data_IF_723407502091
#
_entry.id   IF_723407502091
#
_cell.length_a   1.000
_cell.length_b   1.000
_cell.length_c   1.000
_cell.angle_alpha   90.00
_cell.angle_beta   90.00
_cell.angle_gamma   90.00
#
_symmetry.space_group_name_H-M   'P 1'
#
loop_
_entity.id
_entity.type
_entity.pdbx_description
1 polymer ?
#
# COMPACT_ATOMS: atom_id res chain seq x y z
N UNK A 1 10.42 -8.34 -13.70
CA UNK A 1 10.36 -6.90 -12.53
C UNK A 1 9.94 -7.47 -11.35
N UNK A 2 10.01 -7.65 -10.40
CA UNK A 2 9.08 -8.39 -9.67
C UNK A 2 7.93 -7.24 -9.09
N UNK A 3 7.41 -6.98 -9.24
CA UNK A 3 6.18 -6.27 -8.60
C UNK A 3 6.01 -6.08 -6.87
N UNK A 4 6.24 -4.86 -6.64
CA UNK A 4 6.38 -4.30 -5.14
C UNK A 4 4.82 -4.74 -4.85
N UNK A 5 4.70 -4.85 -3.84
CA UNK A 5 3.15 -5.09 -3.12
C UNK A 5 2.91 -4.18 -2.14
N UNK A 6 2.17 -2.87 -2.14
CA UNK A 6 2.13 -1.96 -1.43
C UNK A 6 0.83 -1.69 -0.37
N UNK A 7 0.59 -1.79 0.85
CA UNK A 7 -0.78 -1.88 1.88
C UNK A 7 -0.51 -0.89 2.68
N UNK A 8 -1.81 -0.58 2.84
CA UNK A 8 -2.17 0.19 3.74
C UNK A 8 -2.37 -0.57 4.97
N UNK A 9 -1.90 -0.21 6.27
CA UNK A 9 -2.35 -2.05 7.59
C UNK A 9 -2.42 -0.83 9.29
N UNK A 10 -3.58 -1.49 9.77
CA UNK A 10 -3.24 -1.47 10.71
C UNK A 10 -2.34 -1.95 11.68
N UNK A 11 -1.31 -1.39 12.86
CA UNK A 11 -1.00 -2.52 14.08
C UNK A 11 -0.68 -1.49 15.01
N UNK A 12 -1.11 -1.94 16.71
CA UNK A 12 -0.78 -1.33 17.45
C UNK A 12 -2.02 0.05 17.26
N UNK A 13 -3.43 -0.24 16.91
CA UNK A 13 -4.02 1.08 16.94
C UNK A 13 -3.49 1.62 15.83
N UNK A 14 -2.21 1.47 15.18
CA UNK A 14 -2.08 3.17 14.54
C UNK A 14 -2.25 2.65 12.97
N UNK A 15 -2.63 3.50 12.03
CA UNK A 15 -2.98 3.08 10.52
C UNK A 15 -1.25 3.13 9.92
N UNK A 16 -0.91 2.93 9.01
CA UNK A 16 1.08 2.47 8.92
C UNK A 16 0.34 2.34 7.13
N UNK A 17 1.57 2.69 5.99
CA UNK A 17 1.60 1.94 5.09
C UNK A 17 3.04 1.45 4.59
N UNK A 18 3.32 0.83 4.01
CA UNK A 18 4.54 0.01 3.62
C UNK A 18 4.05 -1.54 2.48
N UNK A 19 5.42 -1.76 2.19
CA UNK A 19 5.93 -3.16 1.09
C UNK A 19 5.48 -4.39 2.24
N UNK A 20 4.70 -5.13 1.44
CA UNK A 20 4.22 -6.33 1.98
C UNK A 20 5.12 -7.68 1.14
N UNK A 21 6.29 -8.16 2.11
CA UNK A 21 6.88 -9.59 1.16
C UNK A 21 5.78 -10.81 2.07
N UNK A 22 7.21 -11.36 1.51
CA UNK A 22 7.14 -12.91 2.40
C UNK A 22 7.34 -13.21 3.67
N UNK A 23 8.09 -12.11 4.06
CA UNK A 23 8.92 -12.12 5.69
C UNK A 23 8.08 -11.48 6.33
N UNK A 24 7.04 -10.71 5.90
CA UNK A 24 6.44 -9.75 7.07
C UNK A 24 6.28 -8.21 6.20
N UNK A 25 6.19 -7.17 6.93
CA UNK A 25 5.64 -6.02 6.23
C UNK A 25 7.05 -4.90 6.75
N UNK A 26 7.29 -4.19 6.03
CA UNK A 26 8.25 -3.02 5.74
C UNK A 26 6.94 -1.51 5.93
N UNK A 27 7.44 -0.90 7.01
CA UNK A 27 6.82 0.17 7.55
C UNK A 27 7.20 1.55 6.97
N UNK A 28 6.73 1.69 5.62
CA UNK A 28 7.55 2.88 5.24
C UNK A 28 6.81 3.87 5.24
N UNK A 29 5.93 4.35 6.41
CA UNK A 29 5.07 5.48 6.95
C UNK A 29 5.96 6.06 7.85
N UNK A 30 6.52 5.19 9.00
CA UNK A 30 7.59 6.07 10.11
C UNK A 30 9.02 6.49 9.41
N UNK A 31 8.92 6.45 7.90
CA UNK A 31 10.33 6.80 7.25
C UNK A 31 9.92 7.90 6.27
N UNK A 32 8.66 8.36 6.17
CA UNK A 32 8.44 9.35 5.12
C UNK A 32 7.07 10.15 6.05
N UNK A 33 7.60 11.06 6.91
CA UNK A 33 6.47 11.91 7.43
C UNK A 33 5.75 12.82 6.79
N UNK A 34 6.26 13.45 5.30
CA UNK A 34 5.97 14.12 4.67
C UNK A 34 4.83 13.49 3.99
N UNK A 35 4.58 12.18 3.36
CA UNK A 35 3.45 11.14 3.40
C UNK A 35 3.12 10.84 4.58
N UNK A 36 1.75 11.46 4.75
CA UNK A 36 0.61 10.54 5.92
C UNK A 36 0.05 9.31 5.20
N UNK A 37 -0.51 9.14 3.93
CA UNK A 37 -1.13 7.58 3.36
C UNK A 37 -0.16 7.81 2.04
N UNK A 38 -0.31 6.29 0.96
CA UNK A 38 -0.14 5.95 -0.25
C UNK A 38 -1.13 7.38 -0.78
N UNK A 39 -1.94 7.76 -0.21
CA UNK A 39 -2.28 9.05 -1.29
C UNK A 39 -1.09 9.89 -2.02
N UNK A 40 -0.70 10.78 -0.65
CA UNK A 40 0.29 12.01 -1.40
C UNK A 40 1.94 11.16 -1.83
N UNK A 41 1.97 10.11 -1.84
CA UNK A 41 2.81 8.67 -2.34
C UNK A 41 2.60 9.09 -3.79
N UNK A 42 1.82 8.69 -3.84
CA UNK A 42 0.85 8.50 -5.51
C UNK A 42 0.74 9.90 -6.19
N UNK A 43 0.34 11.48 -5.79
CA UNK A 43 0.39 12.49 -5.88
C UNK A 43 1.74 12.84 -6.30
N UNK A 44 2.86 12.38 -5.17
CA UNK A 44 4.03 12.76 -5.05
C UNK A 44 4.94 11.65 -6.29
N UNK A 45 4.52 10.65 -7.02
CA UNK A 45 4.90 10.29 -8.23
C UNK A 45 5.93 8.96 -7.65
N UNK A 46 5.91 9.14 -6.26
CA UNK A 46 7.09 8.22 -5.89
C UNK A 46 6.71 6.61 -5.27
N UNK A 47 5.79 6.09 -5.71
CA UNK A 47 5.53 4.34 -5.32
C UNK A 47 6.45 3.59 -5.94
N UNK A 48 7.32 4.24 -7.54
CA UNK A 48 8.27 3.06 -7.38
C UNK A 48 9.85 3.49 -6.65
N UNK A 49 10.03 4.56 -6.16
CA UNK A 49 10.98 4.78 -4.89
C UNK A 49 10.80 3.89 -3.52
N UNK A 50 9.57 3.91 -3.47
CA UNK A 50 8.91 3.60 -2.13
C UNK A 50 9.33 2.14 -2.04
N UNK A 51 8.85 1.25 -3.43
CA UNK A 51 8.83 0.41 -3.54
C UNK A 51 10.86 -0.50 -3.59
N UNK A 52 11.32 0.34 -4.19
CA UNK A 52 12.92 0.24 -4.44
C UNK A 52 13.57 0.32 -2.82
N UNK A 53 13.08 1.13 -1.98
CA UNK A 53 13.73 1.42 -0.73
C UNK A 53 13.29 0.34 0.35
N UNK A 54 12.37 -0.42 0.31
CA UNK A 54 11.70 -1.38 0.79
C UNK A 54 12.91 -2.48 0.62
N UNK A 55 13.03 -3.08 -0.70
CA UNK A 55 13.86 -4.02 -0.89
C UNK A 55 15.51 -3.65 0.21
N UNK A 56 15.88 -2.70 0.87
CA UNK A 56 16.93 -2.12 1.10
C UNK A 56 16.71 -2.91 3.29
N UNK A 57 15.23 -2.53 3.48
CA UNK A 57 14.93 -2.86 5.03
C UNK A 57 14.61 -3.89 5.28
N UNK A 58 15.11 -3.79 6.81
CA UNK A 58 14.03 -5.07 7.27
C UNK A 58 12.98 -5.46 7.49
N UNK A 59 12.12 -6.56 7.72
CA UNK A 59 10.82 -6.49 8.13
C UNK A 59 10.55 -6.08 9.43
N UNK A 60 9.62 -4.93 9.43
CA UNK A 60 9.23 -4.25 10.86
C UNK A 60 7.92 -4.94 11.63
N UNK A 61 7.37 -5.60 11.04
CA UNK A 61 5.87 -6.02 11.77
C UNK A 61 5.96 -7.74 10.51
N UNK A 62 5.35 -8.78 11.75
CA UNK A 62 4.95 -10.24 10.92
C UNK A 62 3.47 -10.00 10.09
N UNK A 63 3.22 -11.01 9.16
CA UNK A 63 1.93 -10.59 8.49
C UNK A 63 0.67 -10.73 9.40
N UNK A 64 1.02 -11.29 10.44
CA UNK A 64 0.14 -12.10 11.50
C UNK A 64 -0.57 -10.83 12.10
N UNK A 65 0.21 -9.60 13.43
CA UNK A 65 0.36 -8.22 13.37
C UNK A 65 -0.54 -7.36 13.04
N UNK A 66 -0.74 -7.23 11.68
CA UNK A 66 -1.82 -6.60 10.78
C UNK A 66 -2.77 -6.82 10.94
N UNK A 67 -3.84 -5.78 10.53
CA UNK A 67 -4.51 -5.71 9.97
C UNK A 67 -5.03 -5.22 8.40
N UNK A 68 -5.02 -5.64 7.06
CA UNK A 68 -5.18 -4.73 6.13
C UNK A 68 -6.49 -4.00 5.68
N UNK A 69 -5.76 -2.94 5.59
CA UNK A 69 -6.98 -1.35 5.50
C UNK A 69 -6.97 -1.35 4.06
N UNK A 70 -7.86 -0.34 3.85
CA UNK A 70 -8.23 0.33 2.59
C UNK A 70 -7.21 0.96 1.90
N UNK A 71 -6.41 0.36 1.06
CA UNK A 71 -4.72 0.88 0.03
C UNK A 71 -5.15 2.57 0.15
N UNK A 72 -5.91 3.18 -0.24
CA UNK A 72 -5.99 4.69 -0.60
C UNK A 72 -7.29 5.10 0.12
N UNK A 73 -7.10 5.36 1.60
CA UNK A 73 -8.12 5.75 2.97
C UNK A 73 -9.20 6.58 2.43
N UNK A 74 -8.68 7.72 1.93
CA UNK A 74 -9.20 9.20 1.41
C UNK A 74 -8.86 9.19 -0.02
N UNK A 75 -9.32 8.91 -1.07
CA UNK A 75 -9.19 8.82 -2.23
C UNK A 75 -10.45 10.13 -2.75
N UNK A 76 -9.63 10.82 -3.75
CA UNK A 76 -10.83 12.09 -4.02
C UNK A 76 -12.36 11.48 -5.26
N UNK A 77 -11.64 10.32 -6.10
CA UNK A 77 -12.56 9.89 -7.07
C UNK A 77 -12.53 8.63 -6.94
N UNK A 78 -13.67 7.41 -6.77
CA UNK A 78 -14.05 6.23 -7.09
C UNK A 78 -14.80 5.98 -8.18
N UNK A 79 -14.64 5.72 -9.27
CA UNK A 79 -15.36 5.00 -10.78
C UNK A 79 -15.16 3.84 -10.92
N UNK A 80 -16.68 3.50 -10.50
CA UNK A 80 -17.12 1.90 -10.96
C UNK A 80 -17.40 1.90 -12.46
N UNK A 81 -16.75 0.72 -13.17
CA UNK A 81 -17.08 0.46 -14.44
C UNK A 81 -18.41 -0.53 -14.19
N UNK A 82 -19.32 -0.23 -15.06
CA UNK A 82 -20.77 -0.89 -14.92
C UNK A 82 -20.44 -2.32 -15.94
N UNK A 83 -20.25 -2.37 -17.46
CA UNK A 83 -19.99 -3.01 -18.18
C UNK A 83 -18.43 -3.05 -18.45
N UNK A 84 -17.74 -4.47 -17.84
CA UNK A 84 -16.56 -4.34 -17.97
C UNK A 84 -15.95 -5.89 -18.48
N UNK A 85 -16.79 -6.96 -18.62
CA UNK A 85 -16.79 -8.53 -19.01
C UNK A 85 -17.12 -8.79 -20.66
N UNK A 86 -16.70 -9.19 -21.76
CA UNK A 86 -17.47 -9.48 -22.79
C UNK A 86 -19.09 -10.14 -22.83
N UNK A 87 -18.72 -11.38 -21.86
CA UNK A 87 -19.72 -12.58 -21.70
C UNK A 87 -20.21 -11.64 -20.49
N UNK A 88 -20.71 -11.02 -20.19
CA UNK A 88 -21.34 -10.48 -18.96
C UNK A 88 -23.03 -10.53 -19.67
N UNK A 89 -23.16 -10.75 -20.93
CA UNK A 89 -24.43 -10.13 -21.04
C UNK A 89 -25.37 -11.71 -22.05
N UNK A 90 -24.11 -12.14 -22.07
CA UNK A 90 -24.63 -13.96 -22.76
C UNK A 90 -25.24 -14.67 -21.82
#
# INVERSE_FOLDING_TARGET
>A
MNHARLATFTVGGKARYGAVTSKGVVDLSARHGQWPTLREVIEAGALRRLAEEAEAFPVDFPLDAIAYEIPIPSPEKIICVGVNYPDRNE
#
